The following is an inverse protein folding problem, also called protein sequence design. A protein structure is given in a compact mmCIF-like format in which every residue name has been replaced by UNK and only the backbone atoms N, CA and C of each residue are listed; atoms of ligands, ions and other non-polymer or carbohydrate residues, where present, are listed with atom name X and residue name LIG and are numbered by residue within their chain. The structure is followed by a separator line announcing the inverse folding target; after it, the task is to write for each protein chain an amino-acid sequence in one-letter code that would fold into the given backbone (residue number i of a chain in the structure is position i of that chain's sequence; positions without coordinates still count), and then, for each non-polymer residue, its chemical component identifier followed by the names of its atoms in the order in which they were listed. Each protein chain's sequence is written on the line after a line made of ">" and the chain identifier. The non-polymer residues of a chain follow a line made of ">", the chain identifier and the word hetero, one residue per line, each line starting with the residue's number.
data_IF_819163594293
#
_entry.id   IF_819163594293
#
_cell.length_a   1.000
_cell.length_b   1.000
_cell.length_c   1.000
_cell.angle_alpha   90.00
_cell.angle_beta   90.00
_cell.angle_gamma   90.00
#
_symmetry.space_group_name_H-M   'P 1'
#
loop_
_entity.id
_entity.type
_entity.pdbx_description
1 polymer ?
#
# COMPACT_ATOMS: atom_id res chain seq x y z
N UNK A 1 -24.25 12.73 -13.04
CA UNK A 1 -24.04 11.47 -13.58
C UNK A 1 -22.28 11.25 -13.28
N UNK A 2 -22.16 11.03 -12.37
CA UNK A 2 -20.80 9.80 -11.78
C UNK A 2 -19.56 8.70 -12.84
N UNK A 3 -18.57 8.57 -13.02
CA UNK A 3 -17.39 8.15 -13.46
C UNK A 3 -17.39 6.76 -12.26
N UNK A 4 -17.65 5.90 -12.17
CA UNK A 4 -17.33 4.58 -10.95
C UNK A 4 -16.69 3.74 -11.91
N UNK A 5 -14.73 3.61 -10.73
CA UNK A 5 -14.54 2.49 -11.11
C UNK A 5 -14.78 1.22 -10.36
N UNK A 6 -15.10 -0.26 -10.24
CA UNK A 6 -15.25 -0.84 -9.99
C UNK A 6 -14.43 -2.06 -10.07
N UNK A 7 -13.35 -2.58 -8.79
CA UNK A 7 -12.10 -2.91 -8.58
C UNK A 7 -12.58 -4.51 -8.06
N UNK A 8 -13.04 -5.60 -8.50
CA UNK A 8 -13.50 -6.73 -8.31
C UNK A 8 -12.90 -7.73 -7.67
N UNK A 9 -12.44 -8.90 -6.94
CA UNK A 9 -11.43 -9.72 -6.52
C UNK A 9 -12.37 -10.89 -7.10
N UNK A 10 -11.53 -11.31 -8.41
CA UNK A 10 -11.79 -12.09 -9.50
C UNK A 10 -11.84 -13.74 -8.95
N UNK A 11 -11.23 -14.38 -7.46
CA UNK A 11 -11.29 -15.13 -7.34
C UNK A 11 -12.37 -15.14 -5.77
N UNK A 12 -13.27 -14.43 -6.13
CA UNK A 12 -14.34 -14.49 -4.91
C UNK A 12 -16.15 -14.11 -6.04
N UNK A 13 -16.28 -15.66 -6.09
CA UNK A 13 -17.69 -15.42 -6.98
C UNK A 13 -18.45 -14.90 -6.34
N UNK A 14 -18.60 -14.75 -4.98
CA UNK A 14 -20.06 -13.91 -4.69
C UNK A 14 -19.50 -12.26 -4.68
N UNK A 15 -18.53 -11.77 -4.88
CA UNK A 15 -18.04 -10.12 -5.13
C UNK A 15 -18.07 -10.06 -6.70
N UNK A 16 -17.83 -11.23 -7.55
CA UNK A 16 -18.31 -10.99 -8.94
C UNK A 16 -19.68 -11.24 -9.41
N UNK A 17 -20.99 -11.87 -8.17
CA UNK A 17 -22.31 -11.77 -8.66
C UNK A 17 -22.61 -10.45 -8.21
N UNK A 18 -21.83 -9.96 -6.96
CA UNK A 18 -22.64 -8.65 -6.54
C UNK A 18 -22.48 -7.53 -7.12
N UNK A 19 -21.23 -7.49 -7.79
CA UNK A 19 -20.46 -6.60 -8.80
C UNK A 19 -21.46 -6.22 -10.15
N UNK A 20 -21.84 -7.16 -10.69
CA UNK A 20 -22.91 -7.56 -11.68
C UNK A 20 -24.10 -6.60 -11.38
N UNK A 21 -25.04 -7.11 -9.92
CA UNK A 21 -25.97 -6.48 -10.00
C UNK A 21 -25.81 -4.72 -9.03
N UNK A 22 -24.64 -4.49 -8.68
CA UNK A 22 -24.11 -3.21 -8.45
C UNK A 22 -24.07 -2.22 -9.83
N UNK A 23 -23.51 -2.85 -10.31
CA UNK A 23 -23.70 -2.19 -11.89
C UNK A 23 -24.83 -1.90 -12.83
N UNK A 24 -25.71 -3.01 -12.95
CA UNK A 24 -27.14 -2.36 -13.67
C UNK A 24 -28.04 -1.91 -12.75
N UNK A 25 -27.68 -2.17 -11.38
CA UNK A 25 -28.69 -0.88 -10.42
C UNK A 25 -27.63 1.01 -10.23
N UNK A 26 -26.71 1.01 -11.12
CA UNK A 26 -26.10 2.01 -10.86
C UNK A 26 -26.21 2.72 -12.50
N UNK A 27 -26.01 1.84 -13.29
CA UNK A 27 -26.16 2.55 -14.34
C UNK A 27 -27.87 2.54 -14.69
N UNK A 28 -29.01 2.44 -14.18
CA UNK A 28 -30.38 2.61 -14.18
C UNK A 28 -30.26 3.62 -13.54
N UNK A 29 -29.18 4.35 -12.49
CA UNK A 29 -29.27 5.29 -11.40
C UNK A 29 -28.85 6.53 -12.35
N UNK A 30 -28.28 6.16 -13.97
CA UNK A 30 -27.51 6.98 -14.87
C UNK A 30 -25.70 7.54 -14.55
N UNK A 31 -25.06 6.43 -13.96
CA UNK A 31 -23.90 6.82 -13.72
C UNK A 31 -23.46 5.51 -14.52
N UNK A 32 -21.66 6.20 -14.82
CA UNK A 32 -21.04 5.15 -15.68
C UNK A 32 -20.02 4.38 -14.61
N UNK A 33 -20.17 2.54 -15.36
CA UNK A 33 -19.44 2.12 -14.76
C UNK A 33 -18.22 1.66 -15.59
N UNK A 34 -17.02 1.81 -14.82
CA UNK A 34 -15.79 0.89 -15.54
C UNK A 34 -15.38 -0.22 -14.28
N UNK A 35 -15.68 -1.47 -15.27
CA UNK A 35 -14.88 -2.88 -14.30
C UNK A 35 -13.65 -2.96 -14.57
N UNK A 36 -12.84 -3.86 -13.56
CA UNK A 36 -11.38 -4.34 -13.57
C UNK A 36 -11.66 -5.31 -12.86
N UNK A 37 -10.63 -6.72 -13.40
CA UNK A 37 -10.62 -7.69 -12.06
C UNK A 37 -9.51 -8.21 -12.28
N UNK A 38 -8.41 -8.04 -13.45
CA UNK A 38 -7.48 -8.14 -13.70
C UNK A 38 -6.28 -7.07 -13.76
N UNK A 39 -5.52 -6.71 -12.97
CA UNK A 39 -3.85 -6.02 -12.81
C UNK A 39 -3.16 -5.60 -14.49
N UNK A 40 -3.72 -6.53 -15.12
CA UNK A 40 -2.93 -6.69 -16.49
C UNK A 40 -3.21 -6.11 -17.34
N UNK A 41 -4.46 -5.31 -17.78
CA UNK A 41 -5.02 -4.57 -18.99
C UNK A 41 -5.65 -3.19 -18.99
N UNK A 42 -4.79 -2.89 -19.68
CA UNK A 42 -5.19 -1.11 -19.81
C UNK A 42 -5.66 0.17 -18.96
N UNK A 43 -4.82 -0.13 -17.62
CA UNK A 43 -4.96 0.65 -16.24
C UNK A 43 -5.08 1.68 -15.93
N UNK A 44 -4.06 2.62 -17.12
CA UNK A 44 -4.54 4.09 -17.44
C UNK A 44 -6.01 4.40 -17.12
N UNK A 45 -6.55 4.19 -18.48
CA UNK A 45 -8.03 3.93 -19.29
C UNK A 45 -8.97 3.74 -18.14
N UNK A 46 -8.80 2.75 -17.40
CA UNK A 46 -9.81 2.14 -15.62
C UNK A 46 -9.76 3.20 -14.99
N UNK A 47 -8.74 3.67 -14.53
CA UNK A 47 -8.80 5.11 -13.23
C UNK A 47 -8.67 6.53 -13.84
N UNK A 48 -8.58 6.87 -15.06
CA UNK A 48 -8.82 7.95 -15.53
C UNK A 48 -9.97 8.75 -15.44
N UNK A 49 -10.19 10.06 -14.91
CA UNK A 49 -11.46 10.64 -14.73
C UNK A 49 -12.15 10.14 -13.30
N UNK A 50 -12.00 9.03 -12.81
CA UNK A 50 -12.80 8.85 -11.95
C UNK A 50 -13.60 9.62 -10.67
N UNK A 51 -14.64 9.15 -10.15
CA UNK A 51 -15.11 10.01 -9.44
C UNK A 51 -14.75 9.22 -8.07
N UNK A 52 -15.44 7.86 -8.30
CA UNK A 52 -15.10 7.38 -6.99
C UNK A 52 -14.33 5.66 -7.39
N UNK A 53 -13.79 4.86 -6.62
CA UNK A 53 -13.55 3.57 -7.23
C UNK A 53 -13.99 2.73 -6.03
N UNK A 54 -14.73 2.22 -6.34
CA UNK A 54 -15.16 1.07 -5.33
C UNK A 54 -14.34 -0.67 -5.35
N UNK A 55 -13.88 -1.12 -4.26
CA UNK A 55 -12.64 -1.80 -4.05
C UNK A 55 -14.03 -3.42 -3.54
N UNK A 56 -14.35 -4.76 -4.36
CA UNK A 56 -15.33 -5.65 -4.26
C UNK A 56 -14.29 -6.76 -3.17
N UNK A 57 -13.80 -6.69 -2.33
CA UNK A 57 -13.23 -7.84 -1.88
C UNK A 57 -12.75 -7.58 0.10
N UNK A 58 -11.75 -7.91 0.29
CA UNK A 58 -11.11 -7.35 1.23
C UNK A 58 -10.05 -6.18 1.58
N UNK A 59 -9.10 -6.36 2.66
CA UNK A 59 -7.97 -5.14 2.69
C UNK A 59 -7.13 -4.98 1.30
N UNK A 60 -6.63 -6.47 1.55
CA UNK A 60 -5.87 -6.83 0.33
C UNK A 60 -6.93 -6.18 -1.27
N UNK A 61 -7.25 -6.61 -1.04
CA UNK A 61 -8.09 -6.04 -2.37
C UNK A 61 -8.41 -4.10 -2.31
N UNK A 62 -8.57 -3.35 -1.49
CA UNK A 62 -8.47 -1.84 -1.29
C UNK A 62 -6.88 -1.58 -1.52
N UNK A 63 -5.94 -2.70 -1.34
CA UNK A 63 -4.48 -2.21 -1.27
C UNK A 63 -4.10 -2.22 -2.95
N UNK A 64 -5.03 -3.38 -3.65
CA UNK A 64 -4.32 -3.30 -5.23
C UNK A 64 -5.22 -2.53 -5.57
N UNK A 65 -6.42 -1.71 -5.29
CA UNK A 65 -7.26 -0.41 -5.82
C UNK A 65 -6.43 0.76 -6.01
N UNK A 66 -6.13 1.20 -4.61
CA UNK A 66 -4.88 2.52 -4.46
C UNK A 66 -3.86 2.29 -4.89
N UNK A 67 -3.31 0.91 -5.29
CA UNK A 67 -2.11 0.91 -6.22
C UNK A 67 -2.51 0.96 -7.80
N UNK A 68 -3.74 0.83 -8.12
CA UNK A 68 -3.85 0.96 -9.49
C UNK A 68 -3.88 2.70 -10.02
N UNK A 69 -4.45 3.74 -8.75
CA UNK A 69 -4.86 4.91 -8.59
C UNK A 69 -3.74 5.33 -8.98
N UNK A 70 -2.32 5.04 -8.91
CA UNK A 70 -0.87 5.88 -8.78
C UNK A 70 -0.68 7.14 -8.14
N UNK A 71 -1.17 7.37 -7.37
CA UNK A 71 -1.01 8.69 -6.47
C UNK A 71 -2.14 9.78 -6.57
N UNK A 72 -3.49 9.22 -7.64
CA UNK A 72 -4.39 9.69 -8.26
C UNK A 72 -5.05 10.10 -6.74
N UNK A 73 -5.69 11.20 -6.46
CA UNK A 73 -6.43 12.05 -5.09
C UNK A 73 -8.06 11.16 -5.53
N UNK A 74 -8.44 9.79 -6.18
CA UNK A 74 -9.88 9.48 -6.29
C UNK A 74 -10.25 9.02 -4.78
N UNK A 75 -11.20 8.75 -4.24
CA UNK A 75 -11.81 8.31 -3.17
C UNK A 75 -11.98 6.92 -3.23
N UNK A 76 -11.64 5.82 -2.64
CA UNK A 76 -11.69 4.83 -2.45
C UNK A 76 -13.28 4.09 -1.55
N UNK A 77 -14.24 3.57 -1.95
CA UNK A 77 -15.06 2.99 -1.25
C UNK A 77 -15.01 1.27 -0.85
N UNK A 78 -14.63 0.45 0.08
CA UNK A 78 -13.88 -0.30 0.20
C UNK A 78 -15.61 -1.62 0.72
N UNK A 79 -15.63 -2.32 -0.13
CA UNK A 79 -16.94 -3.63 -0.06
C UNK A 79 -16.32 -4.89 1.10
N UNK A 80 -16.64 -5.33 1.92
CA UNK A 80 -15.78 -5.95 2.66
C UNK A 80 -16.93 -7.71 2.18
N UNK A 81 -15.98 -8.48 1.31
CA UNK A 81 -16.28 -9.79 0.87
C UNK A 81 -15.72 -10.90 1.53
N UNK A 82 -14.90 -10.52 2.61
CA UNK A 82 -14.14 -11.63 3.53
C UNK A 82 -14.56 -11.53 4.92
N UNK A 83 -13.20 -11.78 5.87
CA UNK A 83 -12.68 -11.34 7.02
C UNK A 83 -13.48 -9.87 7.14
N UNK A 84 -13.51 -8.76 8.44
CA UNK A 84 -13.91 -7.92 8.86
C UNK A 84 -12.11 -7.58 8.95
N UNK A 85 -12.20 -6.39 7.70
CA UNK A 85 -11.01 -5.77 7.85
C UNK A 85 -10.84 -4.83 8.51
N UNK A 86 -9.81 -3.34 8.09
CA UNK A 86 -9.91 -2.70 8.66
C UNK A 86 -9.86 -1.48 8.00
N UNK A 87 -9.98 -1.52 6.28
CA UNK A 87 -9.99 -0.38 5.16
C UNK A 87 -11.49 -0.62 4.85
N UNK A 88 -11.92 -1.98 5.01
CA UNK A 88 -13.51 -1.98 4.69
C UNK A 88 -14.34 -0.75 4.81
N UNK A 89 -15.25 -0.51 4.36
CA UNK A 89 -16.20 0.67 5.11
C UNK A 89 -17.85 -0.06 5.16
N UNK A 90 -17.97 -1.31 4.11
CA UNK A 90 -19.76 -1.41 4.38
C UNK A 90 -19.55 -2.92 3.84
N UNK A 91 -20.55 -3.63 3.81
CA UNK A 91 -20.65 -5.54 3.53
C UNK A 91 -21.64 -5.22 2.36
N UNK A 92 -21.44 -6.39 1.50
CA UNK A 92 -22.08 -6.43 0.50
C UNK A 92 -23.89 -6.32 0.54
N UNK A 93 -24.35 -6.38 1.20
CA UNK A 93 -25.62 -5.86 1.40
C UNK A 93 -26.08 -4.57 1.10
N UNK A 94 -24.94 -3.90 1.87
CA UNK A 94 -25.05 -2.22 1.65
C UNK A 94 -24.40 -1.84 0.68
N UNK A 95 -23.48 -2.18 -0.49
CA UNK A 95 -22.90 -1.82 -1.12
C UNK A 95 -23.72 -0.69 -1.60
N UNK A 96 -25.06 -0.76 -2.75
CA UNK A 96 -25.29 -0.06 -3.60
C UNK A 96 -25.51 1.38 -2.48
N UNK A 97 -26.15 0.97 -1.69
CA UNK A 97 -26.81 2.50 -0.58
C UNK A 97 -25.89 2.66 -0.17
N UNK A 98 -24.38 2.46 0.25
CA UNK A 98 -23.01 3.26 0.69
C UNK A 98 -22.50 3.59 -0.79
N UNK A 99 -22.66 3.08 -2.07
CA UNK A 99 -22.13 3.66 -3.42
C UNK A 99 -22.86 5.32 -3.09
N UNK A 100 -23.94 5.10 -3.14
CA UNK A 100 -25.24 6.39 -3.59
C UNK A 100 -24.68 7.36 -2.41
N UNK A 101 -25.15 7.16 -1.08
CA UNK A 101 -24.69 7.89 0.08
C UNK A 101 -23.36 8.70 0.01
N UNK A 102 -22.26 7.98 -0.53
CA UNK A 102 -20.70 8.61 -1.15
C UNK A 102 -20.64 9.47 -2.45
N UNK A 103 -21.48 9.20 -3.46
CA UNK A 103 -22.00 10.01 -4.41
C UNK A 103 -22.64 11.68 -4.13
N UNK A 104 -23.57 11.44 -3.17
CA UNK A 104 -24.29 12.36 -2.49
C UNK A 104 -23.76 13.06 -1.87
N UNK A 105 -22.55 12.82 -1.12
CA UNK A 105 -21.50 13.82 -0.38
C UNK A 105 -22.23 13.37 1.19
N UNK A 106 -23.44 12.29 1.36
CA UNK A 106 -23.25 11.65 2.47
C UNK A 106 -22.20 10.49 3.25
N UNK A 107 -21.02 11.25 3.66
CA UNK A 107 -20.18 10.51 4.14
C UNK A 107 -19.17 11.23 5.01
N UNK A 108 -18.03 10.75 5.52
CA UNK A 108 -16.81 11.20 6.43
C UNK A 108 -15.71 10.59 5.31
N UNK A 109 -14.73 10.88 4.86
CA UNK A 109 -13.40 10.92 3.74
C UNK A 109 -12.59 10.59 4.87
N UNK A 110 -11.67 10.07 5.55
CA UNK A 110 -10.36 9.82 6.11
C UNK A 110 -9.34 9.81 5.03
N UNK A 111 -8.78 10.77 4.92
CA UNK A 111 -7.45 10.52 4.50
C UNK A 111 -6.29 9.80 5.23
N UNK A 112 -5.67 9.32 4.54
CA UNK A 112 -4.96 8.56 5.18
C UNK A 112 -3.14 8.84 4.07
N UNK A 113 -2.52 8.64 5.01
CA UNK A 113 -0.79 9.17 5.07
C UNK A 113 -0.39 7.79 4.00
N UNK A 114 0.67 8.11 2.86
CA UNK A 114 1.08 6.94 2.35
C UNK A 114 2.56 7.61 1.93
N UNK A 115 3.54 6.51 1.79
CA UNK A 115 5.10 6.26 1.45
C UNK A 115 4.89 6.87 -0.01
N UNK A 116 5.67 7.46 -0.55
CA UNK A 116 5.96 7.30 -1.38
C UNK A 116 7.81 6.87 -1.60
N UNK A 117 8.26 5.46 -2.76
CA UNK A 117 9.51 5.08 -2.80
C UNK A 117 9.73 5.09 -4.38
N UNK A 118 11.41 5.54 -3.64
CA UNK A 118 12.03 5.52 -5.12
C UNK A 118 13.09 4.62 -5.18
N UNK A 119 13.40 3.95 -6.04
CA UNK A 119 14.66 2.96 -6.17
C UNK A 119 15.52 3.19 -7.13
N UNK A 120 16.68 3.63 -7.08
CA UNK A 120 18.06 3.96 -8.32
C UNK A 120 18.89 2.40 -7.93
N UNK A 121 18.93 1.72 -9.29
CA UNK A 121 19.73 1.04 -9.74
C UNK A 121 20.95 1.63 -10.68
N UNK A 122 21.82 1.49 -10.52
CA UNK A 122 23.42 2.44 -10.84
C UNK A 122 23.21 1.64 -12.70
N UNK A 123 23.10 -0.08 -12.18
CA UNK A 123 23.88 -0.71 -13.59
C UNK A 123 22.85 -0.73 -14.64
N UNK A 124 21.23 -0.66 -14.72
CA UNK A 124 20.25 -0.38 -15.44
C UNK A 124 19.85 0.97 -15.81
N UNK A 125 20.52 2.00 -15.30
CA UNK A 125 19.63 3.58 -15.35
C UNK A 125 18.21 3.29 -15.28
N UNK A 126 17.94 2.64 -14.04
CA UNK A 126 16.11 2.28 -14.37
C UNK A 126 16.06 3.07 -13.03
N UNK A 127 15.13 4.07 -12.58
CA UNK A 127 14.40 4.86 -11.75
C UNK A 127 13.14 3.95 -11.46
N UNK A 128 12.71 3.39 -10.56
CA UNK A 128 11.32 2.64 -10.22
C UNK A 128 10.89 3.46 -8.96
N UNK A 129 9.58 3.95 -8.77
CA UNK A 129 8.67 4.90 -8.45
C UNK A 129 7.64 3.90 -7.69
N UNK A 130 6.60 4.11 -6.70
CA UNK A 130 5.97 3.63 -6.23
C UNK A 130 5.29 3.85 -5.30
N UNK A 131 4.42 3.58 -4.59
CA UNK A 131 3.12 3.97 -3.57
C UNK A 131 2.68 3.16 -2.43
N UNK A 132 3.46 3.40 -1.26
CA UNK A 132 2.67 2.03 -0.17
C UNK A 132 1.36 3.14 0.36
N UNK A 133 0.73 2.01 0.85
CA UNK A 133 -0.92 2.50 1.81
C UNK A 133 -0.11 1.68 3.06
N UNK A 134 0.68 0.87 3.46
CA UNK A 134 0.75 0.52 4.48
C UNK A 134 2.84 0.29 4.61
N UNK A 135 3.14 -0.47 4.02
CA UNK A 135 3.87 -0.39 4.15
C UNK A 135 5.03 -0.83 2.92
N UNK A 136 6.88 -0.30 3.08
CA UNK A 136 8.01 -1.04 2.42
C UNK A 136 8.88 -1.46 3.24
N UNK A 137 8.87 -3.19 2.68
CA UNK A 137 9.86 -3.87 3.19
C UNK A 137 11.09 -4.26 2.38
N UNK A 138 12.01 -4.02 3.09
CA UNK A 138 13.61 -4.83 2.78
C UNK A 138 14.28 -5.68 3.16
N UNK A 139 14.16 -6.94 2.50
CA UNK A 139 14.43 -8.32 3.13
C UNK A 139 15.09 -9.26 2.76
N UNK A 140 15.78 -9.77 3.33
CA UNK A 140 17.11 -11.04 3.05
C UNK A 140 16.58 -12.07 1.98
N UNK A 141 17.15 -12.02 1.03
CA UNK A 141 16.89 -12.97 -0.21
C UNK A 141 17.26 -14.74 -0.19
N UNK A 142 17.95 -14.98 1.05
CA UNK A 142 18.36 -16.41 1.31
C UNK A 142 18.03 -16.37 2.83
N UNK A 143 17.18 -17.63 3.10
CA UNK A 143 17.06 -18.85 4.23
C UNK A 143 18.72 -18.52 4.83
N UNK A 144 19.00 -18.13 6.45
CA UNK A 144 20.00 -18.58 7.29
C UNK A 144 21.12 -17.42 7.24
N UNK A 145 20.74 -16.03 6.48
CA UNK A 145 21.92 -14.89 6.37
C UNK A 145 20.61 -13.79 6.74
N UNK A 146 22.00 -13.10 7.37
CA UNK A 146 20.91 -11.67 7.56
C UNK A 146 21.52 -10.87 6.87
N UNK A 147 20.80 -9.68 6.41
CA UNK A 147 21.25 -8.41 5.48
C UNK A 147 21.63 -7.36 6.23
N UNK A 148 22.79 -6.75 5.37
CA UNK A 148 23.07 -5.17 6.06
C UNK A 148 23.00 -4.24 5.69
N UNK A 149 21.63 -3.38 6.33
CA UNK A 149 21.58 -2.30 5.72
C UNK A 149 21.79 -0.82 6.33
N UNK A 150 22.65 0.21 5.87
CA UNK A 150 22.74 1.66 5.97
C UNK A 150 21.50 2.36 6.13
N UNK A 151 21.19 2.93 6.95
CA UNK A 151 20.21 4.18 7.33
C UNK A 151 20.52 5.59 6.84
N UNK A 152 20.37 6.06 6.63
CA UNK A 152 20.44 7.74 6.79
C UNK A 152 18.65 8.35 6.98
N UNK A 153 18.74 9.22 7.35
CA UNK A 153 17.84 10.25 7.86
C UNK A 153 18.07 11.83 7.35
N UNK A 154 17.09 12.26 6.19
CA UNK A 154 17.85 13.48 6.31
C UNK A 154 18.90 13.85 5.77
N UNK A 155 19.51 13.09 4.77
CA UNK A 155 20.47 12.85 4.28
C UNK A 155 22.35 12.41 4.94
N UNK A 156 21.44 12.49 6.57
CA UNK A 156 22.44 11.98 7.55
C UNK A 156 22.76 10.63 7.89
N UNK A 157 24.04 9.83 7.85
CA UNK A 157 23.71 8.45 8.35
C UNK A 157 23.64 8.61 9.84
N UNK A 158 22.68 7.58 9.94
CA UNK A 158 21.69 7.00 11.65
C UNK A 158 22.60 5.68 12.02
N UNK A 159 22.22 4.47 11.33
CA UNK A 159 22.77 3.55 11.83
C UNK A 159 23.08 2.25 10.89
N UNK A 160 23.55 1.32 10.97
CA UNK A 160 23.33 -0.58 9.92
C UNK A 160 22.79 -1.42 10.97
N UNK A 161 21.49 -1.30 10.05
CA UNK A 161 20.62 -2.41 10.67
C UNK A 161 21.20 -4.24 10.54
N UNK A 162 21.87 -5.23 10.77
CA UNK A 162 21.87 -6.19 10.60
C UNK A 162 20.95 -6.92 11.23
N UNK A 163 19.89 -8.07 10.14
CA UNK A 163 18.47 -8.43 10.22
C UNK A 163 18.28 -9.06 9.21
N UNK A 164 16.89 -9.73 9.70
CA UNK A 164 16.51 -10.82 8.24
C UNK A 164 15.85 -9.87 7.70
N UNK A 165 14.97 -8.60 8.30
CA UNK A 165 14.93 -7.47 7.26
C UNK A 165 14.63 -6.06 8.20
N UNK A 166 13.64 -4.74 6.94
CA UNK A 166 13.57 -3.62 7.77
C UNK A 166 11.89 -3.45 7.03
N UNK A 167 11.16 -2.50 8.29
CA UNK A 167 9.89 -2.56 8.07
C UNK A 167 10.01 -0.79 7.82
N UNK A 168 9.52 -0.53 6.75
CA UNK A 168 8.91 1.50 6.67
C UNK A 168 7.94 1.51 6.78
N UNK A 169 6.88 1.53 7.60
CA UNK A 169 5.17 1.29 7.59
C UNK A 169 4.70 3.15 7.95
N UNK A 170 3.83 2.86 7.35
CA UNK A 170 2.33 3.84 7.49
C UNK A 170 2.23 4.24 9.08
N UNK A 171 1.23 4.87 9.29
CA UNK A 171 0.08 4.72 10.47
C UNK A 171 -0.53 3.50 9.92
N UNK A 172 -1.16 3.45 9.14
CA UNK A 172 -2.34 2.27 8.30
C UNK A 172 -1.70 1.33 8.81
N UNK A 173 -0.61 1.01 7.99
CA UNK A 173 0.53 -0.20 8.38
C UNK A 173 0.78 -0.98 9.19
N UNK A 174 0.74 0.01 10.46
CA UNK A 174 0.68 0.01 12.01
C UNK A 174 0.49 -1.36 12.56
N UNK A 175 -0.99 -2.03 11.52
CA UNK A 175 -1.67 -2.98 11.73
C UNK A 175 -1.23 -4.19 11.16
N UNK A 176 -0.27 -4.17 10.16
CA UNK A 176 -0.04 -5.12 9.36
C UNK A 176 1.12 -5.96 9.16
N UNK A 177 2.03 -5.78 8.77
CA UNK A 177 3.70 -6.91 8.72
C UNK A 177 4.13 -6.07 10.24
N UNK A 178 4.27 -4.37 10.32
CA UNK A 178 4.66 -4.01 11.11
C UNK A 178 4.44 -4.41 12.43
N UNK A 179 3.26 -4.84 12.93
CA UNK A 179 2.53 -5.10 13.85
C UNK A 179 2.94 -6.86 14.50
N UNK A 180 2.76 -7.48 13.28
CA UNK A 180 3.93 -9.34 13.61
C UNK A 180 5.79 -8.88 13.84
N UNK A 181 5.87 -7.71 13.79
CA UNK A 181 6.73 -7.71 13.88
C UNK A 181 7.20 -7.27 14.67
N UNK A 182 6.31 -6.84 15.90
CA UNK A 182 6.40 -5.90 17.38
C UNK A 182 6.29 -4.48 17.20
N UNK A 183 5.70 -4.00 16.31
CA UNK A 183 5.73 -2.68 16.16
C UNK A 183 4.46 -1.96 16.86
N UNK A 184 4.73 -1.02 17.19
CA UNK A 184 2.83 -0.25 18.24
C UNK A 184 1.87 -0.09 17.16
N UNK A 185 0.73 -0.11 17.53
CA UNK A 185 -0.45 0.48 17.42
C UNK A 185 -0.24 1.67 16.75
N UNK A 186 -0.20 2.39 15.68
CA UNK A 186 -0.61 3.83 15.64
C UNK A 186 -1.78 4.42 15.26
N UNK A 187 -2.44 4.98 15.44
CA UNK A 187 -3.86 5.80 15.22
C UNK A 187 -3.53 6.17 13.39
N UNK A 188 -4.59 5.84 12.90
CA UNK A 188 -4.41 6.18 11.45
C UNK A 188 -4.41 7.54 10.88
N UNK A 189 -5.21 8.57 11.74
CA UNK A 189 -5.46 9.78 11.36
C UNK A 189 -4.06 10.27 11.99
N UNK A 190 -2.71 9.80 12.61
CA UNK A 190 -1.68 9.99 13.15
C UNK A 190 -0.54 9.98 11.96
N UNK A 191 -0.38 11.47 11.87
CA UNK A 191 1.07 11.28 10.39
C UNK A 191 2.37 10.99 11.23
N UNK A 192 3.10 9.93 11.01
CA UNK A 192 3.66 9.45 11.47
C UNK A 192 4.73 8.33 10.32
N UNK A 193 5.91 8.29 9.94
CA UNK A 193 6.97 7.20 9.46
C UNK A 193 7.38 6.28 10.94
N UNK A 194 7.19 4.87 11.26
CA UNK A 194 7.73 4.01 11.47
C UNK A 194 8.84 3.17 10.92
N UNK A 195 9.98 2.95 11.83
CA UNK A 195 11.09 1.91 11.15
C UNK A 195 11.12 1.06 12.32
N UNK A 196 10.58 -0.55 11.38
CA UNK A 196 10.77 -2.13 12.86
C UNK A 196 11.51 -2.70 11.94
N UNK A 197 12.74 -3.17 13.20
CA UNK A 197 13.53 -4.29 12.60
C UNK A 197 12.83 -5.36 13.02
N UNK A 198 13.04 -6.42 11.65
CA UNK A 198 12.79 -8.06 11.57
C UNK A 198 13.98 -8.44 12.27
N UNK A 199 13.75 -9.67 13.30
CA UNK A 199 14.86 -10.62 13.89
C UNK A 199 16.09 -9.40 14.25
N UNK A 200 16.30 -8.50 14.66
CA UNK A 200 17.82 -7.46 14.54
C UNK A 200 18.63 -8.45 15.20
N UNK A 201 19.78 -8.49 14.69
CA UNK A 201 21.01 -9.01 15.26
C UNK A 201 21.60 -7.89 16.31
N UNK A 202 20.89 -6.76 16.76
CA UNK A 202 21.77 -5.53 17.62
C UNK A 202 21.03 -5.54 18.59
N UNK A 203 21.82 -4.36 19.59
CA UNK A 203 20.73 -4.02 20.74
C UNK A 203 20.12 -3.09 20.45
N UNK A 204 19.94 -2.44 19.30
CA UNK A 204 19.06 -1.23 18.47
C UNK A 204 17.57 -1.95 18.08
N UNK A 205 16.87 -2.80 18.85
CA UNK A 205 15.75 -3.95 18.36
C UNK A 205 14.26 -3.28 18.23
N UNK A 206 13.83 -1.84 18.72
CA UNK A 206 12.66 -1.57 18.65
C UNK A 206 12.32 -0.52 17.51
N UNK A 207 11.65 -0.27 17.24
CA UNK A 207 10.44 0.45 16.85
C UNK A 207 10.97 2.02 16.57
N UNK A 208 11.07 2.40 15.52
CA UNK A 208 11.13 4.19 15.65
C UNK A 208 9.79 4.77 14.69
N UNK A 209 9.83 5.59 15.51
CA UNK A 209 8.48 6.73 15.02
C UNK A 209 9.03 8.06 14.94
N UNK A 210 8.83 8.76 13.57
CA UNK A 210 9.96 9.66 12.97
C UNK A 210 8.39 10.29 12.82
N UNK A 211 9.02 12.07 12.28
CA UNK A 211 8.19 13.01 11.98
C UNK A 211 7.50 12.55 10.52
N UNK A 212 6.47 12.67 9.66
CA UNK A 212 6.64 12.61 8.06
C UNK A 212 7.23 13.25 7.41
N UNK A 213 7.67 14.10 7.88
CA UNK A 213 8.59 15.14 7.12
C UNK A 213 10.27 14.37 6.70
N UNK A 214 10.26 13.10 7.32
CA UNK A 214 11.83 12.73 7.80
C UNK A 214 12.29 12.05 6.51
N UNK A 215 13.27 12.19 5.24
CA UNK A 215 13.36 11.02 4.47
C UNK A 215 14.22 10.13 4.56
N UNK A 216 13.98 9.00 4.21
CA UNK A 216 14.85 7.90 4.95
C UNK A 216 15.29 7.25 3.17
N UNK A 217 16.57 7.14 3.54
CA UNK A 217 17.67 6.36 2.73
C UNK A 217 18.52 5.26 3.06
N UNK A 218 17.87 4.27 2.79
CA UNK A 218 18.42 2.72 2.66
C UNK A 218 19.44 2.14 1.68
N UNK A 219 20.41 1.62 2.01
CA UNK A 219 21.69 0.81 1.20
C UNK A 219 21.61 -0.31 1.62
N UNK A 220 21.75 -1.30 1.20
CA UNK A 220 22.22 -2.99 1.12
C UNK A 220 23.80 -2.64 1.07
N UNK A 221 24.30 -3.23 1.95
CA UNK A 221 25.67 -2.99 2.12
C UNK A 221 26.34 -4.81 1.92
N UNK A 222 27.76 -4.84 1.71
CA UNK A 222 28.42 -6.04 1.40
C UNK A 222 27.71 -6.77 0.15
N UNK A 223 27.77 -7.90 -0.05
CA UNK A 223 27.87 -9.49 -1.16
C UNK A 223 26.84 -9.81 -0.87
N UNK A 224 25.33 -9.34 -0.28
CA UNK A 224 24.11 -9.96 -0.42
C UNK A 224 23.28 -8.81 -0.87
N UNK A 225 22.33 -9.72 -1.85
CA UNK A 225 20.78 -8.92 -2.11
C UNK A 225 19.83 -8.47 -1.16
N UNK A 226 18.59 -8.00 -1.47
CA UNK A 226 17.91 -7.75 -0.62
C UNK A 226 16.12 -7.66 -1.67
N UNK A 227 15.30 -8.34 -1.24
CA UNK A 227 14.10 -8.11 -1.69
C UNK A 227 13.47 -6.73 -1.14
N UNK A 228 12.84 -5.48 -2.26
CA UNK A 228 12.12 -5.07 -1.40
C UNK A 228 10.74 -5.11 -1.94
N UNK A 229 10.23 -5.24 -1.10
CA UNK A 229 7.94 -5.00 -1.63
C UNK A 229 7.41 -4.14 -1.10
N UNK A 230 6.87 -3.46 -1.68
CA UNK A 230 5.45 -2.65 -1.43
C UNK A 230 4.38 -2.80 -1.28
N UNK A 231 3.65 -2.76 -0.15
CA UNK A 231 2.41 -3.70 -0.18
C UNK A 231 1.89 -4.90 0.03
N UNK A 232 3.52 -5.54 0.15
CA UNK A 232 3.53 -7.48 -0.61
C UNK A 232 3.85 -7.32 -1.79
N UNK A 233 3.75 -6.55 -2.46
CA UNK A 233 4.43 -6.85 -4.34
C UNK A 233 5.63 -6.37 -3.97
N UNK A 234 6.47 -7.47 -4.72
CA UNK A 234 8.05 -7.59 -5.27
C UNK A 234 8.35 -6.32 -6.16
N UNK A 235 8.92 -5.30 -5.83
CA UNK A 235 9.22 -4.07 -6.81
C UNK A 235 10.79 -4.12 -7.09
N UNK A 236 11.56 -4.38 -6.42
CA UNK A 236 13.17 -4.31 -6.78
C UNK A 236 13.92 -5.65 -6.49
N UNK A 237 14.97 -6.51 -6.56
CA UNK A 237 16.25 -6.60 -6.09
C UNK A 237 16.91 -5.57 -5.21
N UNK A 238 17.46 -4.92 -4.40
CA UNK A 238 18.27 -4.45 -4.14
C UNK A 238 19.53 -5.16 -4.23
N UNK A 239 20.71 -4.65 -4.09
CA UNK A 239 22.32 -4.80 -4.32
C UNK A 239 23.26 -3.56 -3.51
N UNK A 240 24.45 -4.11 -3.30
CA UNK A 240 25.36 -3.05 -2.86
C UNK A 240 25.15 -1.34 -3.53
N UNK A 241 24.76 -1.45 -4.86
CA UNK A 241 24.78 -0.29 -5.74
C UNK A 241 23.56 0.48 -5.57
N UNK A 242 22.65 -0.17 -5.49
CA UNK A 242 21.03 0.01 -5.09
C UNK A 242 20.80 0.92 -4.08
N UNK A 243 19.96 2.11 -4.25
CA UNK A 243 19.79 3.29 -3.31
C UNK A 243 18.20 3.46 -3.36
N UNK A 244 17.32 3.42 -1.97
CA UNK A 244 16.20 3.20 -1.48
C UNK A 244 15.76 4.41 -0.89
N UNK A 245 15.13 5.26 -1.31
CA UNK A 245 14.35 6.35 -0.89
C UNK A 245 12.95 6.23 -0.43
N UNK A 246 12.61 6.82 0.58
CA UNK A 246 11.27 6.78 1.47
C UNK A 246 10.87 7.99 1.92
N UNK A 247 9.92 8.40 1.49
CA UNK A 247 9.37 9.63 2.05
C UNK A 247 7.34 9.69 2.09
N UNK A 248 7.31 10.13 3.09
CA UNK A 248 5.45 10.35 3.20
C UNK A 248 4.92 11.34 2.02
N UNK A 249 4.03 11.16 1.55
CA UNK A 249 2.83 11.81 0.90
C UNK A 249 1.60 11.97 1.23
#
# INVERSE_FOLDING_TARGET
>A
MAEIGLYVHEFRPEAMSNSVELTERLQEKGHSIRQSSDLKKNLSEFVDDLDLLVSMGGDGSILRAINLLDGRPTPVLGINFGQLGYLTAAEPSEAFDAVIRTLDGDHDLEERMMLKVTVEQEESESLIEDHALNEVVVERTAVSQTVRMNVSMDGSFFTSYAADGLIISTPTGSTAYAFSARGPIVDASHHSIQITPVSPHMLFDRTLVLAPSTEIELQVTGNRTANCTVDGREVALLEGTSELRIMAT
#
